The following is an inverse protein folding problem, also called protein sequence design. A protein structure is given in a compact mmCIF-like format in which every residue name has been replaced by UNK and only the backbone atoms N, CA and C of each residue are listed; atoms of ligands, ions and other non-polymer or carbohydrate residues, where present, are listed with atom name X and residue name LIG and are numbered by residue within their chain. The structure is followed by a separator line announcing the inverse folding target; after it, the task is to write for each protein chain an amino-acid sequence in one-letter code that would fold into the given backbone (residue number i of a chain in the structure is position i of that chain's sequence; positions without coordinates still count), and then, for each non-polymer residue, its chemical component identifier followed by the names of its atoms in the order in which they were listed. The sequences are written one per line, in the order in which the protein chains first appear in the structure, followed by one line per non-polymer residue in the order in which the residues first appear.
data_IF_111811228720
#
_entry.id   IF_111811228720
#
_cell.length_a   1.000
_cell.length_b   1.000
_cell.length_c   1.000
_cell.angle_alpha   90.00
_cell.angle_beta   90.00
_cell.angle_gamma   90.00
#
_symmetry.space_group_name_H-M   'P 1'
#
loop_
_entity.id
_entity.type
_entity.pdbx_description
1 polymer ?
#
# COMPACT_ATOMS: atom_id res chain seq x y z
N UNK A 1 -2.84 20.83 -13.93
CA UNK A 1 -2.86 19.30 -14.01
C UNK A 1 -1.73 19.02 -13.85
N UNK A 2 -0.92 19.26 -11.97
CA UNK A 2 0.12 18.51 -11.60
C UNK A 2 0.45 17.34 -11.99
N UNK A 3 1.23 16.16 -12.66
CA UNK A 3 1.84 15.19 -12.56
C UNK A 3 2.80 14.91 -11.94
N UNK A 4 3.09 14.00 -11.06
CA UNK A 4 4.57 13.28 -11.01
C UNK A 4 4.80 12.85 -12.11
N UNK A 5 6.39 13.54 -12.40
CA UNK A 5 7.40 13.73 -13.29
C UNK A 5 8.55 12.72 -12.90
N UNK A 6 8.58 12.03 -14.23
CA UNK A 6 9.88 11.13 -13.64
C UNK A 6 10.88 11.74 -12.76
N UNK A 7 11.36 12.84 -13.57
CA UNK A 7 12.23 13.62 -12.11
C UNK A 7 11.44 13.99 -10.70
N UNK A 8 10.30 13.43 -10.53
CA UNK A 8 10.25 13.74 -8.90
C UNK A 8 9.88 12.37 -8.38
N UNK A 9 10.34 11.30 -9.15
CA UNK A 9 10.48 9.30 -8.36
C UNK A 9 12.35 9.77 -8.77
N UNK A 10 12.86 9.36 -7.28
CA UNK A 10 13.91 9.37 -6.89
C UNK A 10 14.08 7.47 -6.49
N UNK A 11 15.21 6.73 -7.10
CA UNK A 11 15.51 5.43 -6.67
C UNK A 11 15.88 5.67 -5.22
N UNK A 12 15.72 5.11 -4.05
CA UNK A 12 16.07 4.94 -2.89
C UNK A 12 17.34 3.74 -2.68
N UNK A 13 16.94 2.57 -2.79
CA UNK A 13 17.89 1.32 -3.02
C UNK A 13 17.49 0.34 -4.39
N UNK A 14 18.55 0.13 -4.77
CA UNK A 14 18.21 -1.85 -5.29
C UNK A 14 19.39 -2.33 -5.01
N UNK A 15 19.23 -3.58 -4.16
CA UNK A 15 19.97 -4.36 -3.42
C UNK A 15 19.70 -6.32 -3.92
N UNK A 16 20.69 -6.77 -3.93
CA UNK A 16 20.25 -8.01 -4.64
C UNK A 16 19.79 -9.31 -3.55
N UNK A 17 18.53 -9.98 -4.06
CA UNK A 17 17.83 -10.34 -2.71
C UNK A 17 18.62 -11.37 -2.03
N UNK A 18 19.73 -11.77 -1.97
CA UNK A 18 21.01 -12.20 -1.17
C UNK A 18 21.34 -11.58 -0.10
N UNK A 19 21.79 -10.16 -0.61
CA UNK A 19 22.18 -9.22 0.63
C UNK A 19 21.12 -8.61 1.28
N UNK A 20 19.78 -8.78 0.85
CA UNK A 20 18.44 -8.62 1.11
C UNK A 20 18.03 -9.69 2.36
N UNK A 21 18.41 -10.53 1.91
CA UNK A 21 18.49 -11.86 3.07
C UNK A 21 19.13 -11.79 4.26
N UNK A 22 20.49 -11.73 3.96
CA UNK A 22 21.71 -11.51 4.85
C UNK A 22 21.39 -10.14 5.85
N UNK A 23 21.29 -9.52 5.42
CA UNK A 23 21.35 -8.03 6.00
C UNK A 23 20.16 -7.11 6.58
N UNK A 24 18.93 -7.40 5.95
CA UNK A 24 17.73 -7.04 6.43
C UNK A 24 17.29 -6.09 6.02
N UNK A 25 15.98 -5.23 5.73
CA UNK A 25 15.62 -4.11 5.00
C UNK A 25 16.11 -3.23 6.00
N UNK A 26 16.62 -3.18 7.61
CA UNK A 26 17.30 -2.43 8.70
C UNK A 26 18.27 -1.72 8.22
N UNK A 27 19.25 -2.67 7.86
CA UNK A 27 20.48 -2.18 7.41
C UNK A 27 20.58 -1.49 6.15
N UNK A 28 19.85 -1.74 5.42
CA UNK A 28 19.34 -1.50 3.53
C UNK A 28 19.09 0.16 3.67
N UNK A 29 17.87 0.34 4.88
CA UNK A 29 17.47 2.00 5.10
C UNK A 29 18.04 2.42 6.15
N UNK A 30 18.89 2.45 6.57
CA UNK A 30 19.29 2.63 7.83
C UNK A 30 19.42 4.57 7.62
N UNK A 31 20.17 4.79 6.80
CA UNK A 31 20.92 6.17 6.35
C UNK A 31 19.02 6.94 6.26
N UNK A 32 18.01 6.18 5.22
CA UNK A 32 17.13 6.98 4.87
C UNK A 32 15.99 7.18 5.75
N UNK A 33 16.31 5.95 7.05
CA UNK A 33 15.60 6.51 8.36
C UNK A 33 15.87 7.56 9.04
N UNK A 34 17.13 7.76 9.13
CA UNK A 34 18.30 8.85 10.06
C UNK A 34 17.69 10.10 9.28
N UNK A 35 17.81 10.01 7.69
CA UNK A 35 17.40 11.45 6.98
C UNK A 35 16.36 12.03 7.31
N UNK A 36 15.21 10.53 6.97
CA UNK A 36 13.59 11.12 7.23
C UNK A 36 13.43 11.73 8.74
N UNK A 37 14.29 10.99 9.90
CA UNK A 37 13.87 11.21 11.12
C UNK A 37 14.52 12.84 11.48
N UNK A 38 15.70 12.65 11.03
CA UNK A 38 16.02 14.76 10.94
C UNK A 38 15.25 15.47 10.03
N UNK A 39 14.52 15.43 8.62
CA UNK A 39 13.05 15.95 8.16
C UNK A 39 11.98 16.49 8.99
N UNK A 40 11.63 14.90 9.41
CA UNK A 40 10.58 15.23 10.45
C UNK A 40 10.72 15.96 11.71
N UNK A 41 11.72 16.81 12.20
CA UNK A 41 12.44 17.13 12.95
C UNK A 41 12.28 18.97 13.03
N UNK A 42 12.31 18.70 11.41
CA UNK A 42 12.60 20.27 10.69
C UNK A 42 14.10 20.10 10.21
N UNK A 43 14.52 20.56 8.71
CA UNK A 43 15.69 21.04 8.41
C UNK A 43 16.06 22.00 7.87
N UNK A 44 17.04 22.96 8.05
CA UNK A 44 17.29 24.33 7.65
C UNK A 44 18.63 24.37 6.19
N UNK A 45 17.85 24.49 5.11
CA UNK A 45 18.67 24.23 3.90
C UNK A 45 18.90 25.86 3.73
N UNK A 46 20.48 25.96 3.21
CA UNK A 46 21.01 27.11 3.23
C UNK A 46 20.93 27.42 1.36
N UNK A 47 19.98 28.05 1.10
CA UNK A 47 19.65 28.23 0.11
C UNK A 47 20.53 29.67 -0.63
N UNK A 48 20.28 29.94 -1.94
CA UNK A 48 21.51 31.13 -2.56
C UNK A 48 20.40 32.64 -2.27
N UNK A 49 18.87 32.47 -2.16
CA UNK A 49 17.89 32.80 -1.49
C UNK A 49 17.73 33.45 -0.26
N UNK A 50 18.40 32.51 0.60
CA UNK A 50 18.27 32.45 1.92
C UNK A 50 18.07 31.51 2.36
N UNK A 51 18.09 31.24 4.11
CA UNK A 51 17.52 29.80 4.90
C UNK A 51 16.19 29.59 4.42
N UNK A 52 15.94 28.38 4.41
CA UNK A 52 14.66 27.67 4.19
C UNK A 52 14.48 26.48 5.46
N UNK A 53 13.47 26.73 6.52
CA UNK A 53 13.36 24.99 6.98
C UNK A 53 12.19 24.49 6.37
N UNK A 54 12.62 23.26 5.95
CA UNK A 54 11.85 22.36 5.81
C UNK A 54 11.19 21.05 6.55
N UNK A 55 10.29 20.76 6.54
CA UNK A 55 9.50 19.52 7.39
C UNK A 55 9.30 18.22 6.05
N UNK A 56 9.45 17.02 6.78
CA UNK A 56 9.03 15.68 5.59
C UNK A 56 8.73 14.57 6.61
N UNK A 57 8.04 13.56 5.96
CA UNK A 57 8.18 12.15 6.32
C UNK A 57 7.33 11.43 6.04
N UNK A 58 7.90 9.97 6.45
CA UNK A 58 7.15 9.20 5.41
C UNK A 58 6.25 9.05 5.46
N UNK A 59 5.06 8.68 4.80
CA UNK A 59 3.63 8.58 4.99
C UNK A 59 3.39 7.14 4.87
N UNK A 60 3.40 6.68 3.69
CA UNK A 60 3.37 5.26 3.18
C UNK A 60 4.48 4.30 2.86
N UNK A 61 4.87 2.97 3.01
CA UNK A 61 5.71 2.00 2.25
C UNK A 61 4.27 0.66 1.64
N UNK A 62 4.24 0.91 0.43
CA UNK A 62 3.51 -0.26 -0.37
C UNK A 62 4.36 -1.26 -1.67
N UNK A 63 3.83 -2.03 -1.12
CA UNK A 63 4.86 -2.98 -2.05
C UNK A 63 3.33 -4.33 -2.04
N UNK A 64 4.02 -5.36 -2.96
CA UNK A 64 3.17 -6.51 -2.86
C UNK A 64 3.27 -7.60 -1.58
N UNK A 65 2.74 -8.26 -0.72
CA UNK A 65 2.66 -9.18 0.17
C UNK A 65 4.08 -9.33 0.91
N UNK A 66 4.98 -9.92 -0.07
CA UNK A 66 6.12 -10.64 0.11
C UNK A 66 7.10 -9.33 0.76
N UNK A 67 7.04 -7.85 0.10
CA UNK A 67 7.78 -7.12 0.14
C UNK A 67 6.69 -6.18 1.26
N UNK A 68 5.86 -5.89 1.53
CA UNK A 68 5.33 -5.21 2.93
C UNK A 68 5.75 -6.01 3.48
N UNK A 69 5.47 -7.55 4.24
CA UNK A 69 5.44 -7.53 5.27
C UNK A 69 7.09 -7.89 5.50
N UNK A 70 8.07 -7.87 4.55
CA UNK A 70 9.22 -8.10 4.69
C UNK A 70 9.90 -6.30 5.57
N UNK A 71 9.44 -5.49 4.70
CA UNK A 71 9.25 -3.93 5.49
C UNK A 71 9.01 -3.87 6.44
N UNK A 72 8.28 -4.60 7.04
CA UNK A 72 7.43 -4.20 8.71
C UNK A 72 7.90 -5.60 9.00
N UNK A 73 8.98 -6.22 9.03
CA UNK A 73 9.40 -7.13 9.91
C UNK A 73 8.53 -8.47 10.17
N UNK A 74 7.42 -8.65 9.41
CA UNK A 74 6.73 -9.96 9.07
C UNK A 74 7.33 -10.93 8.02
N UNK A 75 6.82 -12.39 8.70
CA UNK A 75 6.73 -13.51 7.50
C UNK A 75 6.44 -13.17 6.10
N UNK A 76 6.95 -13.58 5.30
CA UNK A 76 6.50 -12.74 3.82
C UNK A 76 5.70 -13.80 3.53
N UNK A 77 5.34 -14.81 3.73
CA UNK A 77 4.45 -15.46 3.82
C UNK A 77 2.93 -15.50 4.81
N UNK A 78 1.52 -15.63 4.59
CA UNK A 78 0.86 -15.46 5.13
C UNK A 78 -0.73 -16.68 5.29
N UNK A 79 -0.25 -17.67 4.75
CA UNK A 79 -1.27 -18.92 4.37
C UNK A 79 -1.60 -19.23 6.27
N UNK A 80 -0.63 -19.47 7.05
CA UNK A 80 -0.63 -19.80 8.39
C UNK A 80 -1.02 -19.10 9.48
N UNK A 81 -0.75 -17.91 8.68
CA UNK A 81 -1.04 -16.67 10.15
C UNK A 81 -2.26 -16.46 10.77
N UNK A 82 -2.71 -16.33 12.26
CA UNK A 82 -3.31 -15.67 12.55
C UNK A 82 -4.33 -14.24 11.98
N UNK A 83 -2.93 -13.67 11.99
CA UNK A 83 -3.58 -12.36 11.95
C UNK A 83 -3.17 -11.91 10.06
N UNK A 84 -3.84 -11.88 9.48
CA UNK A 84 -3.87 -11.91 7.52
C UNK A 84 -3.22 -10.49 7.42
N UNK A 85 -2.87 -9.47 8.05
CA UNK A 85 -2.94 -7.58 7.22
C UNK A 85 -1.58 -7.25 8.16
N UNK A 86 -0.29 -6.52 7.40
CA UNK A 86 0.53 -5.99 8.64
C UNK A 86 0.08 -4.53 9.08
N UNK A 87 -1.08 -4.27 8.40
CA UNK A 87 -1.55 -3.12 9.10
C UNK A 87 -2.24 -3.07 10.09
N UNK A 88 -3.13 -4.50 10.07
CA UNK A 88 -4.04 -3.96 11.52
C UNK A 88 -4.05 -5.99 11.36
N UNK A 89 -5.25 -6.15 12.77
CA UNK A 89 -4.87 -7.22 13.36
C UNK A 89 -6.28 -8.49 12.48
N UNK A 90 -6.33 -7.97 11.81
CA UNK A 90 -7.54 -8.87 10.79
C UNK A 90 -7.60 -10.25 10.42
N UNK A 91 -8.10 -11.15 10.84
CA UNK A 91 -8.84 -12.48 10.86
C UNK A 91 -8.84 -12.68 9.15
N UNK A 92 -8.75 -14.05 8.68
CA UNK A 92 -9.22 -14.19 7.60
C UNK A 92 -10.57 -14.38 7.19
N UNK A 93 -11.26 -14.12 8.77
CA UNK A 93 -13.05 -14.15 8.94
C UNK A 93 -13.36 -12.83 8.46
N UNK A 94 -12.34 -12.02 9.70
CA UNK A 94 -12.71 -10.40 9.29
C UNK A 94 -12.81 -9.87 8.28
N UNK A 95 -11.19 -9.76 7.27
CA UNK A 95 -11.34 -9.17 6.06
C UNK A 95 -12.81 -9.87 4.99
N UNK A 96 -13.35 -10.70 5.29
CA UNK A 96 -14.46 -11.34 4.20
C UNK A 96 -15.79 -10.50 4.45
N UNK A 97 -15.33 -10.15 6.18
CA UNK A 97 -16.97 -9.29 6.40
C UNK A 97 -16.84 -8.25 6.79
N UNK A 98 -15.80 -7.39 6.79
CA UNK A 98 -15.58 -5.89 7.14
C UNK A 98 -15.05 -5.50 6.42
N UNK A 99 -15.21 -4.05 5.28
CA UNK A 99 -14.77 -3.70 4.34
C UNK A 99 -14.53 -1.93 4.54
N UNK A 100 -14.19 -1.71 5.44
CA UNK A 100 -14.37 0.11 6.38
C UNK A 100 -12.94 -0.08 6.93
N UNK A 101 -12.37 1.06 6.99
CA UNK A 101 -11.01 1.18 7.66
C UNK A 101 -11.32 1.13 9.32
N UNK A 102 -12.17 1.83 9.33
CA UNK A 102 -12.44 2.02 11.03
C UNK A 102 -12.48 0.05 11.93
N UNK A 103 -13.55 -0.42 10.79
CA UNK A 103 -13.94 -1.77 11.33
C UNK A 103 -12.69 -2.70 11.86
N UNK A 104 -11.42 -2.30 11.67
CA UNK A 104 -10.36 -2.68 11.92
C UNK A 104 -9.73 -2.59 12.89
N UNK A 105 -8.98 -3.61 14.11
CA UNK A 105 -8.24 -2.79 15.26
C UNK A 105 -7.22 -2.82 14.41
N UNK A 106 -6.16 -1.75 14.87
CA UNK A 106 -4.72 -1.15 14.15
C UNK A 106 -3.99 -1.79 14.89
N UNK A 107 -2.38 -2.55 14.35
CA UNK A 107 -1.25 -3.16 15.45
C UNK A 107 -1.05 -1.73 16.07
N UNK A 108 -0.61 -1.62 17.79
CA UNK A 108 0.00 -0.84 18.27
C UNK A 108 1.64 -1.45 18.12
N UNK A 109 2.53 -0.80 18.68
CA UNK A 109 3.92 -1.23 18.83
C UNK A 109 3.87 -1.96 20.29
N UNK A 110 3.03 -2.63 20.90
CA UNK A 110 3.29 -2.67 22.70
C UNK A 110 2.99 -4.27 21.81
N UNK A 111 2.18 -4.28 21.33
CA UNK A 111 1.26 -5.58 21.05
C UNK A 111 2.29 -6.04 19.94
N UNK A 112 2.86 -5.87 19.07
CA UNK A 112 3.59 -5.81 18.29
C UNK A 112 5.09 -6.61 18.98
N UNK A 113 5.59 -6.17 19.73
CA UNK A 113 6.24 -6.33 20.65
C UNK A 113 6.39 -7.99 21.50
N UNK A 114 5.32 -7.90 22.05
CA UNK A 114 4.49 -8.79 22.72
C UNK A 114 4.36 -9.95 21.78
N UNK A 115 3.45 -9.54 20.71
CA UNK A 115 3.98 -10.68 19.63
C UNK A 115 5.21 -11.42 19.00
N UNK A 116 6.28 -10.25 19.25
CA UNK A 116 7.64 -10.44 18.79
C UNK A 116 8.37 -11.93 19.64
N UNK A 117 8.30 -11.98 21.45
CA UNK A 117 8.31 -12.51 22.48
C UNK A 117 7.97 -13.96 22.01
N UNK A 118 6.98 -14.26 21.34
CA UNK A 118 5.82 -15.61 21.34
C UNK A 118 6.09 -16.22 20.19
N UNK A 119 7.49 -15.67 19.40
CA UNK A 119 7.09 -16.35 17.73
C UNK A 119 8.65 -16.63 17.88
N UNK A 120 8.78 -18.14 17.52
CA UNK A 120 9.91 -19.11 17.07
C UNK A 120 10.40 -18.80 15.75
N UNK A 121 11.65 -18.83 15.43
CA UNK A 121 12.31 -18.19 14.14
C UNK A 121 12.26 -19.67 13.30
N UNK A 122 11.15 -19.41 12.43
CA UNK A 122 11.23 -20.42 11.77
C UNK A 122 10.82 -20.38 10.34
N UNK A 123 11.17 -19.97 9.03
CA UNK A 123 10.71 -19.51 7.57
C UNK A 123 12.05 -19.05 6.30
N UNK A 124 12.19 -19.69 5.60
CA UNK A 124 12.74 -19.54 4.04
C UNK A 124 11.88 -18.14 3.25
N UNK A 125 12.94 -17.22 3.54
CA UNK A 125 12.48 -16.20 2.90
C UNK A 125 12.42 -16.30 1.49
N UNK A 126 11.04 -16.31 0.89
CA UNK A 126 10.80 -15.88 -0.48
C UNK A 126 10.13 -14.79 -1.37
N UNK A 127 10.95 -13.86 -1.98
CA UNK A 127 9.95 -12.85 -2.26
C UNK A 127 10.20 -13.05 -4.15
N UNK A 128 9.06 -13.14 -4.12
CA UNK A 128 8.51 -13.47 -5.72
C UNK A 128 7.94 -12.05 -6.40
N UNK A 129 8.85 -11.58 -7.13
CA UNK A 129 7.95 -10.81 -8.32
C UNK A 129 7.17 -10.47 -9.43
N UNK A 130 6.39 -10.50 -9.40
CA UNK A 130 5.59 -10.20 -10.61
C UNK A 130 4.31 -8.82 -10.89
N UNK A 131 4.26 -8.05 -9.95
CA UNK A 131 3.60 -7.17 -9.68
C UNK A 131 3.31 -6.15 -11.07
N UNK A 132 4.32 -5.95 -11.55
CA UNK A 132 4.30 -4.59 -12.91
C UNK A 132 3.85 -5.85 -13.67
N UNK A 133 4.34 -6.96 -14.57
CA UNK A 133 3.64 -7.65 -15.23
C UNK A 133 2.35 -8.03 -14.85
N UNK A 134 1.53 -7.74 -13.69
CA UNK A 134 0.59 -8.34 -13.22
C UNK A 134 -0.48 -7.20 -13.54
N UNK A 135 -0.03 -5.65 -13.29
CA UNK A 135 -0.80 -4.39 -13.81
C UNK A 135 -0.64 -4.40 -15.06
N UNK A 136 0.08 -5.05 -16.00
CA UNK A 136 0.57 -4.36 -16.94
C UNK A 136 -0.73 -5.76 -17.90
N UNK A 137 -0.55 -6.51 -17.32
CA UNK A 137 -1.76 -7.43 -17.89
C UNK A 137 -3.61 -6.98 -17.60
N UNK A 138 -3.47 -6.73 -16.16
CA UNK A 138 -4.74 -5.69 -15.99
C UNK A 138 -5.22 -4.51 -17.09
N UNK A 139 -4.15 -3.91 -16.94
CA UNK A 139 -4.30 -2.68 -18.29
C UNK A 139 -4.60 -2.95 -19.58
N UNK A 140 -4.05 -4.72 -20.16
CA UNK A 140 -4.34 -5.14 -21.51
C UNK A 140 -5.37 -5.97 -21.50
N UNK A 141 -5.84 -6.60 -20.63
CA UNK A 141 -7.15 -7.70 -20.27
C UNK A 141 -8.39 -6.44 -21.07
N UNK A 142 -8.83 -5.58 -20.83
CA UNK A 142 -9.10 -4.78 -21.63
C UNK A 142 -9.31 -4.86 -23.39
N UNK A 143 -8.34 -4.58 -23.47
CA UNK A 143 -7.85 -4.94 -24.96
C UNK A 143 -7.91 -6.46 -25.80
N UNK A 144 -7.56 -7.18 -24.79
CA UNK A 144 -7.60 -8.84 -25.22
C UNK A 144 -8.82 -9.12 -24.78
N UNK A 145 -10.04 -8.72 -23.94
CA UNK A 145 -10.82 -9.49 -24.26
C UNK A 145 -11.75 -8.70 -25.31
N UNK A 146 -11.64 -7.60 -26.28
CA UNK A 146 -12.11 -7.32 -27.57
C UNK A 146 -13.56 -7.32 -27.40
N UNK A 147 -14.28 -7.67 -28.07
CA UNK A 147 -15.65 -8.19 -28.38
C UNK A 147 -16.46 -8.96 -27.37
N UNK A 148 -16.56 -8.99 -26.50
CA UNK A 148 -17.07 -10.21 -25.53
C UNK A 148 -18.19 -8.72 -24.62
N UNK A 149 -19.61 -9.51 -24.78
CA UNK A 149 -20.70 -9.02 -24.16
C UNK A 149 -20.63 -8.67 -22.89
N UNK A 150 -20.31 -7.58 -22.29
CA UNK A 150 -19.98 -7.26 -21.49
C UNK A 150 -21.40 -6.55 -20.70
N UNK A 151 -22.11 -6.20 -21.11
CA UNK A 151 -23.22 -5.60 -20.79
C UNK A 151 -23.84 -6.40 -19.62
N UNK A 152 -24.21 -5.73 -18.11
CA UNK A 152 -24.79 -6.00 -17.70
C UNK A 152 -23.76 -6.86 -16.82
N UNK A 153 -22.82 -7.54 -17.15
CA UNK A 153 -22.04 -8.67 -16.51
C UNK A 153 -21.78 -7.83 -15.26
N UNK A 154 -21.94 -8.58 -13.98
CA UNK A 154 -21.53 -7.94 -12.90
C UNK A 154 -20.31 -8.36 -11.92
N UNK A 155 -18.94 -9.22 -12.60
CA UNK A 155 -17.71 -9.61 -12.90
C UNK A 155 -17.13 -8.33 -13.55
N UNK A 156 -17.23 -8.30 -15.10
CA UNK A 156 -16.72 -6.76 -15.66
C UNK A 156 -16.83 -5.59 -14.47
N UNK A 157 -18.31 -5.33 -14.11
CA UNK A 157 -18.14 -4.52 -13.32
C UNK A 157 -17.39 -4.47 -12.05
N UNK A 158 -17.27 -5.25 -11.49
CA UNK A 158 -16.06 -5.62 -10.00
C UNK A 158 -15.11 -4.92 -10.73
N UNK A 159 -14.66 -5.31 -11.61
CA UNK A 159 -13.29 -5.60 -12.65
C UNK A 159 -12.76 -4.22 -12.91
N UNK A 160 -13.79 -3.18 -13.45
CA UNK A 160 -13.99 -1.82 -13.30
C UNK A 160 -13.89 -0.71 -12.63
N UNK A 161 -14.73 -1.33 -11.62
CA UNK A 161 -14.27 -0.58 -10.18
C UNK A 161 -12.37 -1.02 -9.60
N UNK A 162 -12.31 -2.32 -9.71
CA UNK A 162 -10.60 -2.68 -9.05
C UNK A 162 -9.93 -1.75 -10.19
N UNK A 163 -10.36 -1.89 -11.30
CA UNK A 163 -9.41 -0.50 -11.89
C UNK A 163 -9.18 0.82 -12.13
N UNK A 164 -10.77 1.42 -11.48
CA UNK A 164 -10.83 2.96 -11.07
C UNK A 164 -10.13 2.81 -9.71
N UNK A 165 -10.06 1.80 -8.82
CA UNK A 165 -9.17 1.93 -7.52
C UNK A 165 -7.73 2.02 -8.54
N UNK A 166 -7.23 1.32 -8.99
CA UNK A 166 -5.64 1.49 -9.16
C UNK A 166 -5.33 2.51 -10.07
N UNK A 167 -6.23 3.19 -10.90
CA UNK A 167 -6.42 4.64 -11.17
C UNK A 167 -5.71 5.87 -10.31
N UNK A 168 -6.93 5.63 -9.14
CA UNK A 168 -7.31 6.61 -8.16
C UNK A 168 -5.54 5.97 -7.62
N UNK A 169 -5.08 5.23 -6.50
CA UNK A 169 -4.61 4.15 -6.10
C UNK A 169 -3.27 4.85 -6.87
N UNK A 170 -2.91 5.30 -8.06
CA UNK A 170 -1.61 5.21 -8.59
C UNK A 170 -1.78 6.96 -9.24
N UNK A 171 -2.90 7.72 -8.91
CA UNK A 171 -2.97 9.04 -9.29
C UNK A 171 -2.22 9.88 -8.52
N UNK A 172 -1.39 11.20 -8.80
CA UNK A 172 -0.75 12.24 -8.69
C UNK A 172 -0.95 13.14 -7.98
N UNK A 173 -2.41 13.39 -7.79
CA UNK A 173 -3.54 14.15 -7.66
C UNK A 173 -4.39 13.72 -6.15
N UNK A 174 -4.61 14.38 -5.13
CA UNK A 174 -5.80 13.43 -4.22
C UNK A 174 -6.45 15.17 -3.74
N UNK A 175 -7.51 15.30 -4.71
CA UNK A 175 -8.12 16.55 -4.27
C UNK A 175 -8.75 16.02 -2.69
N UNK A 176 -9.34 17.04 -1.58
CA UNK A 176 -10.17 16.46 -1.10
C UNK A 176 -11.30 15.53 -0.60
N UNK A 177 -12.18 15.91 -1.75
CA UNK A 177 -12.90 14.66 -1.66
C UNK A 177 -12.47 12.99 -2.29
N UNK A 178 -11.29 13.15 -2.69
CA UNK A 178 -10.76 11.69 -3.84
C UNK A 178 -10.31 10.64 -2.36
N UNK A 179 -10.09 10.94 -1.14
CA UNK A 179 -9.95 9.72 -0.22
C UNK A 179 -11.59 8.78 0.43
N UNK A 180 -12.98 10.06 0.31
CA UNK A 180 -13.58 9.31 0.35
C UNK A 180 -14.42 8.78 -0.39
N UNK A 181 -14.14 9.15 -1.59
CA UNK A 181 -14.29 8.56 -3.05
C UNK A 181 -13.81 6.96 -3.16
N UNK A 182 -12.52 6.99 -3.20
CA UNK A 182 -11.78 5.77 -2.96
C UNK A 182 -12.08 4.84 -1.85
N UNK A 183 -12.51 4.81 -0.44
CA UNK A 183 -12.97 4.45 0.69
C UNK A 183 -14.30 3.79 -0.23
N UNK A 184 -15.12 5.05 -0.71
CA UNK A 184 -16.45 4.27 -1.13
C UNK A 184 -15.90 3.11 -2.35
N UNK A 185 -15.55 3.26 -3.26
CA UNK A 185 -15.18 2.54 -4.46
C UNK A 185 -14.46 1.13 -3.69
N UNK A 186 -12.88 1.35 -3.05
CA UNK A 186 -12.65 0.07 -2.32
C UNK A 186 -14.17 -0.69 -1.71
N UNK A 187 -14.57 -0.55 -0.77
CA UNK A 187 -16.05 -0.75 -0.03
C UNK A 187 -16.74 -1.62 -1.21
N UNK A 188 -17.48 -0.87 -1.79
CA UNK A 188 -18.04 -1.77 -3.23
C UNK A 188 -17.45 -2.26 -3.93
N UNK A 189 -15.95 -2.93 -4.18
CA UNK A 189 -15.21 -3.39 -4.58
C UNK A 189 -15.18 -5.01 -3.86
N UNK A 190 -14.90 -4.72 -2.32
CA UNK A 190 -14.73 -5.71 -1.62
C UNK A 190 -15.81 -6.58 -1.71
N UNK A 191 -16.94 -5.74 -1.48
CA UNK A 191 -18.57 -6.39 -1.00
C UNK A 191 -19.16 -7.10 -2.66
N UNK A 192 -19.20 -6.58 -3.50
CA UNK A 192 -18.84 -6.99 -4.86
C UNK A 192 -18.21 -8.43 -5.56
N UNK A 193 -17.16 -8.64 -4.92
CA UNK A 193 -15.78 -9.75 -5.08
C UNK A 193 -16.60 -10.90 -4.21
N UNK A 194 -16.46 -10.27 -2.78
CA UNK A 194 -17.27 -11.49 -2.12
C UNK A 194 -18.41 -12.18 -1.94
N UNK A 195 -19.25 -11.56 -2.94
CA UNK A 195 -20.58 -11.38 -3.19
C UNK A 195 -20.87 -12.55 -4.72
N UNK A 196 -19.57 -12.06 -5.31
CA UNK A 196 -19.48 -12.89 -7.19
C UNK A 196 -18.40 -14.15 -6.62
N UNK A 197 -17.60 -14.05 -5.88
CA UNK A 197 -16.48 -14.99 -6.57
C UNK A 197 -16.63 -16.12 -4.80
N UNK A 198 -16.94 -15.87 -3.65
CA UNK A 198 -17.15 -17.18 -2.85
C UNK A 198 -18.09 -18.39 -3.19
N UNK A 199 -18.25 -19.46 -2.50
CA UNK A 199 -17.13 -19.50 -1.79
C UNK A 199 -15.30 -20.27 -2.44
N UNK A 200 -15.65 -19.84 -4.02
CA UNK A 200 -14.44 -20.32 -4.71
C UNK A 200 -12.80 -19.49 -4.51
N UNK A 201 -13.36 -18.43 -4.46
CA UNK A 201 -12.17 -17.45 -3.69
C UNK A 201 -12.58 -16.60 -2.48
N UNK A 202 -11.76 -16.30 -1.82
CA UNK A 202 -11.91 -15.55 -0.57
C UNK A 202 -10.96 -13.88 -1.06
N UNK A 203 -11.52 -13.41 0.03
CA UNK A 203 -10.55 -11.61 0.28
C UNK A 203 -9.07 -12.05 0.66
N UNK A 204 -8.26 -11.57 -0.22
CA UNK A 204 -6.67 -11.68 0.16
C UNK A 204 -6.09 -10.65 1.31
N UNK A 205 -5.43 -10.98 1.79
CA UNK A 205 -4.52 -9.70 2.68
C UNK A 205 -3.91 -8.38 1.87
N UNK A 206 -3.66 -8.41 0.42
CA UNK A 206 -3.93 -7.57 -0.59
C UNK A 206 -4.69 -6.71 -0.75
N UNK A 207 -6.02 -6.97 -0.98
CA UNK A 207 -7.33 -6.91 -1.19
C UNK A 207 -7.74 -5.89 0.15
N UNK A 208 -7.54 -6.37 1.11
CA UNK A 208 -7.30 -5.70 2.36
C UNK A 208 -6.48 -4.34 2.76
N UNK A 209 -5.34 -4.56 2.20
CA UNK A 209 -5.15 -3.23 2.24
C UNK A 209 -5.37 -1.96 1.71
N UNK A 210 -6.15 -2.30 0.47
CA UNK A 210 -6.93 -1.53 -0.07
C UNK A 210 -7.66 -0.48 1.15
N UNK A 211 -7.92 -1.00 1.72
CA UNK A 211 -9.12 -0.10 2.95
C UNK A 211 -7.70 0.38 3.93
N UNK A 212 -6.85 0.13 4.10
CA UNK A 212 -5.72 1.48 4.75
C UNK A 212 -5.37 2.32 3.99
N UNK A 213 -4.89 2.25 2.64
CA UNK A 213 -4.77 3.44 1.77
C UNK A 213 -5.70 4.56 1.50
N UNK A 214 -7.18 4.47 1.79
CA UNK A 214 -8.33 5.32 1.52
C UNK A 214 -7.54 6.37 2.90
N UNK A 215 -7.01 5.60 4.36
CA UNK A 215 -6.58 6.86 5.56
C UNK A 215 -5.17 7.16 5.09
N UNK A 216 -4.05 6.86 4.46
CA UNK A 216 -2.71 7.36 4.27
C UNK A 216 -3.59 8.82 3.16
N UNK A 217 -4.19 8.56 1.97
CA UNK A 217 -4.79 9.70 1.13
C UNK A 217 -5.43 10.76 1.95
N UNK A 218 -6.02 10.20 2.83
CA UNK A 218 -6.52 11.66 3.98
C UNK A 218 -4.92 12.31 4.38
N UNK A 219 -4.22 11.75 4.97
CA UNK A 219 -3.00 12.18 5.45
C UNK A 219 -2.43 12.95 4.61
N UNK A 220 -2.62 12.75 3.10
CA UNK A 220 -2.04 13.40 1.97
C UNK A 220 -2.69 15.07 1.79
N UNK A 221 -4.30 14.70 1.44
CA UNK A 221 -4.80 15.78 1.22
C UNK A 221 -5.42 16.85 1.83
N UNK A 222 -4.80 16.79 3.83
CA UNK A 222 -5.10 17.53 4.45
C UNK A 222 -4.18 18.26 4.82
N UNK A 223 -2.53 17.36 4.26
CA UNK A 223 -1.08 18.44 4.30
C UNK A 223 -0.54 19.28 3.30
N UNK A 224 -1.20 19.13 2.30
CA UNK A 224 -0.44 20.19 1.42
C UNK A 224 -1.45 21.63 1.50
N UNK A 225 -0.64 22.53 1.93
CA UNK A 225 -0.28 23.65 0.90
C UNK A 225 0.95 23.92 0.75
N UNK A 226 2.23 23.48 -0.11
CA UNK A 226 3.10 23.89 -0.75
C UNK A 226 2.55 24.47 -1.78
N UNK A 227 2.27 26.18 -1.22
CA UNK A 227 2.30 27.19 -1.54
C UNK A 227 3.81 27.03 -2.09
N UNK A 228 3.98 27.17 -3.66
CA UNK A 228 4.78 27.64 -4.15
C UNK A 228 4.28 29.13 -4.88
N UNK A 229 4.98 29.96 -4.02
CA UNK A 229 4.76 31.54 -4.01
C UNK A 229 6.20 31.47 -4.94
N UNK A 230 5.69 31.26 -6.36
CA UNK A 230 6.73 32.36 -7.15
C UNK A 230 7.52 33.80 -7.13
#
# INVERSE_FOLDING_TARGET
MYRSTLSSIFVLAITKLSLLCEYTADAILEHFVDESNMLSQGYTFELATGKKTLYGAVICSVGDIPASNFIRGFKDGVGFSLGKCCMCLATGVEISLKFHATSFIKRNPELHNSYLELIEIGGSRHCVTYASQMLTLVRLFLLLCGDVEVENDKHWDCYLILLAICDMAFSFDVQENDPTKFGWMVQVYLESFVTLYTPQFSVTPKMNYLVHLTKQMTVWSTKTPLVYEV
#
